data_IF_677360281709
#
_entry.id   IF_677360281709
#
_cell.length_a   1.000
_cell.length_b   1.000
_cell.length_c   1.000
_cell.angle_alpha   90.00
_cell.angle_beta   90.00
_cell.angle_gamma   90.00
#
_symmetry.space_group_name_H-M   'P 1'
#
loop_
_entity.id
_entity.type
_entity.pdbx_description
1 polymer ?
#
# COMPACT_ATOMS: atom_id res chain seq x y z
N UNK A 1 17.19 -1.55 -19.33
CA UNK A 1 15.63 -1.04 -18.88
C UNK A 1 14.95 -0.89 -19.91
N UNK A 2 13.58 -1.38 -19.88
CA UNK A 2 12.80 -0.92 -20.90
C UNK A 2 12.22 0.63 -21.20
N UNK A 3 11.92 1.04 -22.33
CA UNK A 3 11.66 2.57 -22.49
C UNK A 3 10.64 3.60 -21.11
N UNK A 4 10.77 4.54 -21.38
CA UNK A 4 10.48 4.99 -20.24
C UNK A 4 9.17 5.07 -20.01
N UNK A 5 8.24 4.40 -19.46
CA UNK A 5 6.53 4.85 -19.20
C UNK A 5 6.30 6.43 -18.49
N UNK A 6 5.37 6.66 -19.17
CA UNK A 6 4.43 7.73 -18.31
C UNK A 6 3.86 7.66 -16.71
N UNK A 7 3.53 6.67 -16.64
CA UNK A 7 3.35 6.08 -15.06
C UNK A 7 3.32 4.72 -15.37
N UNK A 8 3.66 4.17 -13.60
CA UNK A 8 3.51 2.55 -13.48
C UNK A 8 3.28 2.55 -12.34
N UNK A 9 2.26 1.30 -12.99
CA UNK A 9 0.93 0.10 -12.07
C UNK A 9 1.54 -0.07 -11.40
N UNK A 10 1.20 -0.34 -9.76
CA UNK A 10 1.65 -1.61 -9.11
C UNK A 10 0.31 -2.40 -8.90
N UNK A 11 0.05 -3.46 -9.05
CA UNK A 11 -1.32 -4.42 -8.92
C UNK A 11 -0.65 -5.99 -8.41
N UNK A 12 -1.81 -5.92 -7.05
CA UNK A 12 -2.47 -7.05 -6.58
C UNK A 12 -2.41 -8.31 -7.70
N UNK A 13 -2.58 -9.42 -7.27
CA UNK A 13 -3.06 -10.86 -8.05
C UNK A 13 -3.99 -11.08 -8.70
N UNK A 14 -4.71 -10.34 -7.75
CA UNK A 14 -6.53 -10.65 -8.46
C UNK A 14 -6.53 -9.40 -9.65
N UNK A 15 -5.77 -8.76 -9.79
CA UNK A 15 -5.67 -8.03 -11.22
C UNK A 15 -4.58 -7.97 -12.24
N UNK A 16 -3.84 -8.66 -11.65
CA UNK A 16 -2.52 -9.07 -12.93
C UNK A 16 -3.09 -10.21 -13.53
N UNK A 17 -2.89 -9.24 -15.25
CA UNK A 17 -2.68 -10.61 -16.46
C UNK A 17 -1.90 -10.42 -16.99
N UNK A 18 -1.39 -11.64 -18.05
CA UNK A 18 -0.71 -10.89 -19.24
C UNK A 18 -1.14 -10.41 -20.56
N UNK A 19 -2.30 -10.04 -20.18
CA UNK A 19 -3.17 -9.43 -21.35
C UNK A 19 -3.05 -8.07 -21.11
N UNK A 20 -3.45 -7.80 -19.54
CA UNK A 20 -3.86 -6.27 -19.02
C UNK A 20 -2.10 -5.73 -19.34
N UNK A 21 -1.29 -6.46 -19.20
CA UNK A 21 0.16 -5.84 -18.98
C UNK A 21 0.64 -5.66 -20.42
N UNK A 22 0.20 -6.60 -21.36
CA UNK A 22 0.58 -6.48 -22.67
C UNK A 22 -0.51 -5.11 -23.26
N UNK A 23 -1.67 -5.08 -22.87
CA UNK A 23 -2.34 -3.73 -23.38
C UNK A 23 -2.15 -2.35 -22.68
N UNK A 24 -1.66 -2.36 -21.56
CA UNK A 24 -0.86 -1.14 -20.33
C UNK A 24 0.46 -0.69 -21.31
N UNK A 25 0.94 -1.79 -21.76
CA UNK A 25 2.38 -1.79 -22.67
C UNK A 25 1.99 -0.94 -23.66
N UNK A 26 1.21 -1.58 -24.84
CA UNK A 26 0.78 -0.53 -25.63
C UNK A 26 0.20 0.64 -25.70
N UNK A 27 -0.11 1.17 -24.68
CA UNK A 27 -0.87 2.77 -24.29
C UNK A 27 0.28 3.31 -23.54
N UNK A 28 1.91 2.87 -23.54
CA UNK A 28 3.20 3.07 -22.95
C UNK A 28 3.11 3.47 -21.39
N UNK A 29 2.26 2.86 -20.90
CA UNK A 29 2.33 2.77 -19.53
C UNK A 29 3.32 1.22 -19.20
N UNK A 30 3.60 1.39 -17.34
CA UNK A 30 4.55 0.28 -17.09
C UNK A 30 3.21 -0.43 -16.02
N UNK A 31 3.65 -1.33 -15.85
CA UNK A 31 3.01 -2.29 -15.01
C UNK A 31 3.59 -3.21 -14.46
N UNK A 32 3.90 -3.53 -13.15
CA UNK A 32 4.64 -4.78 -12.30
C UNK A 32 3.12 -5.08 -11.38
N UNK A 33 3.65 -6.47 -11.16
CA UNK A 33 2.43 -6.99 -10.35
C UNK A 33 2.69 -8.78 -9.82
N UNK A 34 2.44 -8.90 -8.71
CA UNK A 34 2.32 -10.24 -8.28
C UNK A 34 1.25 -11.58 -9.06
N UNK A 35 1.51 -12.47 -9.52
CA UNK A 35 0.59 -13.80 -10.39
C UNK A 35 0.03 -14.65 -9.89
N UNK A 36 -1.40 -15.05 -9.98
CA UNK A 36 -1.60 -16.19 -9.87
C UNK A 36 -1.16 -17.77 -10.83
N UNK A 37 -1.28 -18.55 -10.28
CA UNK A 37 -0.85 -19.78 -11.49
C UNK A 37 -1.58 -19.62 -12.53
N UNK A 38 -3.30 -19.71 -12.37
CA UNK A 38 -4.09 -19.46 -13.14
C UNK A 38 -4.53 -18.58 -14.01
N UNK A 39 -3.24 -17.03 -13.69
CA UNK A 39 -3.73 -16.09 -14.64
C UNK A 39 -3.08 -16.13 -16.38
N UNK A 40 -3.49 -17.10 -16.90
CA UNK A 40 -2.82 -17.05 -18.31
C UNK A 40 -1.24 -16.95 -18.19
N UNK A 41 -0.23 -17.51 -17.39
CA UNK A 41 0.83 -17.49 -17.74
C UNK A 41 1.17 -19.15 -18.34
N UNK A 42 2.63 -19.56 -18.34
CA UNK A 42 3.19 -20.01 -19.10
C UNK A 42 3.04 -21.69 -18.11
N UNK A 43 2.24 -22.91 -18.97
CA UNK A 43 2.24 -24.05 -17.98
C UNK A 43 3.58 -24.47 -17.00
N UNK A 44 4.71 -24.43 -17.91
CA UNK A 44 5.72 -24.61 -17.01
C UNK A 44 5.93 -23.88 -15.67
N UNK A 45 5.40 -22.60 -15.72
CA UNK A 45 5.52 -21.85 -14.42
C UNK A 45 4.38 -21.95 -14.00
N UNK A 46 3.46 -22.36 -13.78
CA UNK A 46 2.33 -22.81 -13.30
C UNK A 46 2.51 -23.99 -12.25
N UNK A 47 3.23 -24.83 -13.21
CA UNK A 47 3.47 -26.59 -12.60
C UNK A 47 4.77 -26.48 -11.99
N UNK A 48 5.56 -25.26 -12.07
CA UNK A 48 6.90 -24.92 -11.19
C UNK A 48 6.21 -24.63 -9.56
N UNK A 49 5.17 -23.73 -10.00
CA UNK A 49 4.49 -23.09 -8.55
C UNK A 49 3.97 -24.38 -7.93
N UNK A 50 2.96 -25.64 -8.52
CA UNK A 50 2.52 -26.22 -7.97
C UNK A 50 3.54 -27.21 -7.32
N UNK A 51 4.20 -27.84 -7.81
CA UNK A 51 5.68 -28.82 -7.32
C UNK A 51 6.37 -28.25 -6.07
N UNK A 52 6.47 -26.77 -6.20
CA UNK A 52 6.99 -26.23 -5.12
C UNK A 52 5.89 -26.65 -3.56
N UNK A 53 4.59 -26.07 -4.15
CA UNK A 53 3.67 -26.05 -3.21
C UNK A 53 3.34 -28.01 -2.95
N UNK A 54 3.77 -28.67 -3.35
CA UNK A 54 4.07 -29.82 -3.08
C UNK A 54 5.55 -30.80 -2.61
N UNK A 55 6.00 -29.40 -2.48
CA UNK A 55 7.63 -29.80 -1.96
C UNK A 55 8.55 -30.65 -2.96
N UNK A 56 8.61 -30.68 -4.25
CA UNK A 56 9.23 -31.03 -5.13
C UNK A 56 10.31 -29.93 -5.54
N UNK A 57 11.57 -29.79 -5.58
CA UNK A 57 12.13 -28.89 -6.42
C UNK A 57 12.05 -28.90 -7.64
N UNK A 58 11.46 -27.96 -8.60
CA UNK A 58 11.31 -27.86 -9.88
C UNK A 58 12.38 -27.40 -10.56
N UNK A 59 12.72 -27.65 -11.85
CA UNK A 59 13.79 -27.19 -12.96
C UNK A 59 14.19 -25.59 -12.53
N UNK A 60 15.32 -25.29 -12.83
CA UNK A 60 15.42 -23.92 -13.03
C UNK A 60 15.34 -23.30 -14.94
N UNK A 61 14.66 -21.90 -13.99
CA UNK A 61 13.69 -21.72 -15.62
C UNK A 61 14.80 -20.44 -16.11
N UNK A 62 14.75 -20.58 -17.53
CA UNK A 62 15.84 -19.48 -17.93
C UNK A 62 14.67 -18.83 -18.49
N UNK A 63 15.30 -17.49 -18.86
CA UNK A 63 15.21 -16.19 -19.07
C UNK A 63 13.64 -15.69 -20.17
N UNK A 64 13.33 -14.78 -19.90
CA UNK A 64 11.50 -14.66 -20.11
C UNK A 64 10.40 -15.04 -19.91
N UNK A 65 10.51 -15.82 -18.73
CA UNK A 65 9.79 -16.25 -17.90
C UNK A 65 10.31 -15.73 -16.52
N UNK A 66 9.34 -15.28 -15.34
CA UNK A 66 9.22 -15.20 -14.21
C UNK A 66 10.45 -16.19 -13.35
N UNK A 67 11.19 -15.62 -12.96
CA UNK A 67 12.36 -16.41 -12.16
C UNK A 67 11.73 -15.98 -11.10
N UNK A 68 10.84 -17.10 -10.55
CA UNK A 68 11.16 -16.83 -8.82
C UNK A 68 12.10 -17.02 -7.96
N UNK A 69 12.84 -15.98 -7.23
CA UNK A 69 13.64 -15.98 -7.08
C UNK A 69 12.96 -16.52 -5.62
N UNK A 70 13.67 -17.54 -4.73
CA UNK A 70 13.09 -18.02 -3.22
C UNK A 70 13.48 -16.79 -2.40
N UNK A 71 12.65 -15.84 -2.22
CA UNK A 71 12.75 -14.95 -0.91
C UNK A 71 12.88 -15.79 0.09
N UNK A 72 14.30 -15.98 0.68
CA UNK A 72 14.55 -16.98 1.99
C UNK A 72 14.37 -15.96 3.04
N UNK A 73 13.14 -15.17 3.32
CA UNK A 73 13.02 -14.09 4.26
C UNK A 73 11.67 -14.17 4.40
N UNK A 74 10.46 -14.80 3.98
CA UNK A 74 8.98 -14.19 4.54
C UNK A 74 8.29 -15.93 4.68
N UNK A 75 8.59 -16.15 5.64
CA UNK A 75 8.06 -17.37 6.59
C UNK A 75 7.27 -18.59 5.66
N UNK A 76 7.00 -18.55 4.46
CA UNK A 76 6.85 -19.69 3.48
C UNK A 76 7.79 -19.90 2.25
N UNK A 77 8.73 -20.72 2.07
CA UNK A 77 9.05 -20.74 1.13
C UNK A 77 8.55 -21.65 0.08
N UNK A 78 8.16 -20.49 -0.48
CA UNK A 78 7.13 -20.64 -1.86
C UNK A 78 7.01 -19.24 -2.90
N UNK A 79 6.88 -19.98 -3.90
CA UNK A 79 7.73 -19.41 -5.32
C UNK A 79 6.76 -18.31 -5.74
N UNK A 80 7.29 -17.13 -5.32
CA UNK A 80 6.06 -15.63 -5.87
C UNK A 80 6.61 -15.69 -7.34
N UNK A 81 5.41 -15.22 -7.53
CA UNK A 81 5.26 -14.87 -9.53
C UNK A 81 5.24 -13.56 -9.24
N UNK A 82 5.88 -12.99 -10.46
CA UNK A 82 5.71 -11.51 -10.65
C UNK A 82 5.44 -11.49 -12.42
N UNK A 83 4.73 -10.46 -12.64
CA UNK A 83 4.32 -10.02 -13.82
C UNK A 83 4.58 -8.80 -13.97
N UNK A 84 5.63 -8.57 -15.14
CA UNK A 84 6.37 -6.55 -15.19
C UNK A 84 6.31 -6.92 -16.68
N UNK A 85 5.82 -5.38 -17.32
CA UNK A 85 6.05 -4.75 -18.08
C UNK A 85 7.59 -3.61 -18.40
N UNK A 86 8.19 -3.58 -17.47
CA UNK A 86 8.95 -2.66 -17.47
C UNK A 86 10.60 -3.32 -17.62
N UNK A 87 10.55 -4.35 -16.15
CA UNK A 87 11.52 -5.29 -15.37
C UNK A 87 11.97 -6.38 -17.07
N UNK A 88 13.09 -6.86 -17.01
CA UNK A 88 13.40 -8.13 -18.15
C UNK A 88 13.34 -9.19 -17.52
N UNK A 89 13.24 -9.18 -15.78
CA UNK A 89 13.65 -10.23 -15.01
C UNK A 89 14.90 -10.95 -15.39
N UNK A 90 16.04 -10.18 -15.92
CA UNK A 90 17.38 -11.07 -15.99
C UNK A 90 17.84 -11.11 -14.54
N UNK A 91 18.75 -12.19 -14.50
CA UNK A 91 19.65 -12.62 -12.99
C UNK A 91 20.46 -11.60 -12.38
N UNK A 92 21.16 -10.36 -13.54
CA UNK A 92 22.08 -9.05 -13.43
C UNK A 92 20.88 -7.94 -12.99
N UNK A 93 19.49 -8.16 -13.22
CA UNK A 93 18.75 -7.29 -12.93
C UNK A 93 18.61 -7.36 -11.02
N UNK A 94 19.19 -6.97 -10.30
CA UNK A 94 19.56 -7.18 -8.89
C UNK A 94 19.60 -5.97 -7.92
N UNK A 95 18.89 -5.51 -6.95
CA UNK A 95 19.14 -4.62 -5.98
C UNK A 95 19.71 -5.11 -4.54
N UNK A 96 20.78 -4.49 -4.04
CA UNK A 96 21.14 -4.63 -2.69
C UNK A 96 20.30 -4.17 -2.09
N UNK A 97 19.30 -4.80 -0.88
CA UNK A 97 18.40 -4.18 0.16
C UNK A 97 19.59 -5.39 1.48
N UNK A 98 19.02 -4.66 2.38
CA UNK A 98 19.01 -5.02 3.61
C UNK A 98 18.15 -5.71 4.49
N UNK A 99 18.37 -6.68 4.49
CA UNK A 99 17.10 -7.85 5.32
C UNK A 99 17.55 -8.07 6.33
N UNK A 100 16.54 -8.45 7.62
CA UNK A 100 16.62 -8.67 8.87
C UNK A 100 16.22 -10.37 8.57
N UNK A 101 17.07 -10.85 9.04
CA UNK A 101 17.14 -12.37 10.11
C UNK A 101 15.86 -13.12 10.11
N UNK A 102 14.70 -13.59 9.58
CA UNK A 102 13.84 -14.28 9.86
C UNK A 102 13.34 -14.82 10.76
N UNK A 103 12.28 -14.83 11.50
CA UNK A 103 12.22 -15.31 13.23
C UNK A 103 12.27 -16.59 12.82
N UNK A 104 12.54 -17.67 14.18
CA UNK A 104 12.45 -18.68 13.91
C UNK A 104 11.29 -19.55 14.27
N UNK A 105 10.34 -19.43 12.95
CA UNK A 105 9.31 -19.92 12.55
C UNK A 105 9.16 -20.95 11.85
N UNK A 106 8.98 -22.52 11.75
CA UNK A 106 9.54 -23.61 10.62
C UNK A 106 9.84 -24.60 10.93
N UNK A 107 9.98 -25.35 9.78
CA UNK A 107 10.69 -26.91 9.87
C UNK A 107 12.24 -26.79 10.53
N UNK A 108 12.59 -27.87 10.87
CA UNK A 108 14.16 -27.87 11.28
C UNK A 108 14.99 -28.19 10.08
N UNK A 109 14.49 -28.20 9.13
CA UNK A 109 15.48 -27.62 7.47
C UNK A 109 15.85 -26.72 7.13
N UNK A 110 14.37 -25.99 7.09
CA UNK A 110 14.49 -24.32 6.96
C UNK A 110 15.15 -23.49 7.74
N UNK A 111 15.12 -24.09 9.48
CA UNK A 111 15.97 -23.43 10.57
C UNK A 111 17.16 -23.32 10.16
N UNK A 112 17.94 -24.76 9.58
CA UNK A 112 19.27 -24.98 9.18
C UNK A 112 19.58 -24.40 7.69
N UNK A 113 19.06 -24.37 7.37
CA UNK A 113 19.19 -23.15 5.35
C UNK A 113 19.63 -21.77 6.00
N UNK A 114 18.41 -20.86 6.88
CA UNK A 114 18.29 -19.73 7.09
C UNK A 114 19.72 -19.23 8.04
N UNK A 115 19.84 -20.72 9.05
CA UNK A 115 21.36 -20.72 9.46
C UNK A 115 23.09 -20.68 9.14
N UNK A 116 22.47 -21.28 7.69
CA UNK A 116 23.35 -21.44 6.76
C UNK A 116 24.19 -19.88 5.98
N UNK A 117 22.86 -19.24 5.17
CA UNK A 117 22.98 -18.17 4.72
C UNK A 117 23.12 -17.01 5.37
N UNK A 118 22.45 -16.81 6.64
CA UNK A 118 22.67 -15.72 7.81
C UNK A 118 23.91 -15.94 8.86
N UNK A 119 24.07 -16.82 9.39
CA UNK A 119 25.00 -17.57 10.10
C UNK A 119 24.78 -16.92 11.61
N UNK A 120 25.44 -16.02 11.96
CA UNK A 120 25.46 -15.25 13.44
C UNK A 120 24.65 -14.14 13.03
N UNK A 121 24.87 -13.70 11.77
CA UNK A 121 23.88 -12.13 11.65
C UNK A 121 22.57 -11.96 11.77
N UNK A 122 22.38 -11.00 12.42
CA UNK A 122 20.85 -10.16 12.55
C UNK A 122 20.21 -10.17 11.52
N UNK A 123 21.41 -9.18 10.43
CA UNK A 123 20.87 -8.60 9.42
C UNK A 123 22.10 -8.36 8.09
N UNK A 124 21.75 -8.75 6.78
CA UNK A 124 22.67 -8.99 6.03
C UNK A 124 22.23 -7.99 4.24
N UNK A 125 22.81 -7.66 3.68
CA UNK A 125 22.93 -6.80 2.50
C UNK A 125 22.69 -8.46 1.28
N UNK A 126 21.37 -8.39 0.80
CA UNK A 126 21.30 -9.59 0.00
C UNK A 126 20.67 -8.79 -1.77
N UNK A 127 20.98 -9.46 -2.47
CA UNK A 127 20.54 -8.63 -3.94
C UNK A 127 20.16 -9.87 -4.55
N UNK A 128 18.32 -9.00 -4.10
CA UNK A 128 17.29 -9.33 -4.83
C UNK A 128 16.71 -8.77 -5.87
N UNK A 129 15.98 -9.65 -6.75
CA UNK A 129 15.45 -9.05 -7.65
C UNK A 129 15.13 -7.53 -7.91
N UNK A 130 15.23 -6.75 -8.68
CA UNK A 130 14.70 -5.87 -9.06
C UNK A 130 13.41 -5.49 -8.77
N UNK A 131 12.89 -6.20 -9.80
CA UNK A 131 11.49 -6.14 -9.39
C UNK A 131 10.65 -6.17 -8.64
N UNK A 132 11.31 -7.35 -7.36
CA UNK A 132 10.08 -7.71 -6.19
C UNK A 132 10.76 -6.38 -5.43
N UNK A 133 12.01 -5.93 -5.80
CA UNK A 133 12.04 -5.00 -4.74
C UNK A 133 11.31 -3.17 -5.00
N UNK A 134 11.19 -3.34 -6.10
CA UNK A 134 10.67 -2.09 -6.80
C UNK A 134 9.22 -2.34 -6.39
N UNK A 135 8.21 -3.48 -6.31
CA UNK A 135 7.02 -4.17 -5.84
C UNK A 135 6.86 -3.74 -4.16
N UNK A 136 7.75 -3.86 -3.73
CA UNK A 136 7.76 -3.46 -2.04
C UNK A 136 7.42 -2.37 -1.82
N UNK A 137 8.34 -1.90 -2.42
CA UNK A 137 8.46 -0.77 -1.95
C UNK A 137 7.29 0.52 -2.37
N UNK A 138 6.64 -0.24 -3.58
CA UNK A 138 5.77 0.83 -4.49
C UNK A 138 4.11 0.27 -4.34
N UNK A 139 4.26 -1.23 -3.81
CA UNK A 139 3.00 -1.68 -3.08
C UNK A 139 2.27 -0.91 -1.53
N UNK A 140 1.06 -1.03 -1.70
CA UNK A 140 0.08 -0.43 -0.96
C UNK A 140 -0.17 1.11 -0.56
N UNK A 141 0.06 1.16 -1.43
CA UNK A 141 -0.29 2.87 -1.82
C UNK A 141 -1.82 2.83 -1.26
N UNK A 142 -2.35 2.06 -1.65
CA UNK A 142 -3.96 1.86 -1.38
C UNK A 142 -4.93 1.62 0.07
N UNK A 143 -3.77 0.68 0.55
CA UNK A 143 -3.96 0.55 2.12
C UNK A 143 -3.05 1.63 2.91
N UNK A 144 -2.33 2.38 2.31
CA UNK A 144 -1.83 3.53 3.26
C UNK A 144 -3.16 4.38 3.53
N UNK A 145 -3.66 4.92 2.10
CA UNK A 145 -4.84 5.34 2.03
C UNK A 145 -5.73 4.85 3.21
N UNK A 146 -6.47 3.66 2.88
CA UNK A 146 -7.30 3.14 3.65
C UNK A 146 -7.17 3.34 5.16
N UNK A 147 -5.73 3.03 5.30
CA UNK A 147 -4.81 3.02 6.89
C UNK A 147 -5.34 4.41 7.52
N UNK A 148 -5.21 5.67 6.62
CA UNK A 148 -4.83 6.77 6.85
C UNK A 148 -6.38 7.45 7.04
N UNK A 149 -7.56 6.95 6.37
CA UNK A 149 -8.80 7.08 6.36
C UNK A 149 -9.44 6.50 7.51
N UNK A 150 -9.20 5.15 7.89
CA UNK A 150 -9.69 4.60 9.06
C UNK A 150 -9.39 5.35 10.59
N UNK A 151 -8.31 5.84 10.82
CA UNK A 151 -7.93 6.64 12.10
C UNK A 151 -9.02 7.70 12.26
N UNK A 152 -9.65 8.09 11.30
CA UNK A 152 -10.69 9.62 11.51
C UNK A 152 -12.24 8.81 11.25
N UNK A 153 -12.58 7.78 11.06
CA UNK A 153 -13.88 7.28 10.84
C UNK A 153 -14.65 7.95 12.23
N UNK A 154 -16.12 8.08 11.11
CA UNK A 154 -17.28 8.62 12.08
C UNK A 154 -17.59 7.72 13.31
N UNK A 155 -17.60 7.82 14.19
CA UNK A 155 -18.31 6.76 14.93
C UNK A 155 -19.50 7.24 15.10
N UNK A 156 -20.59 7.67 14.48
CA UNK A 156 -21.86 7.78 14.28
C UNK A 156 -22.56 6.18 13.14
N UNK A 157 -23.37 5.63 13.80
CA UNK A 157 -23.89 4.60 12.72
C UNK A 157 -24.91 5.67 11.89
N UNK A 158 -24.52 5.30 10.45
CA UNK A 158 -25.13 5.88 9.30
C UNK A 158 -26.48 4.85 9.14
N UNK A 159 -27.98 5.25 9.71
CA UNK A 159 -29.15 4.71 9.39
C UNK A 159 -30.23 5.04 8.41
N UNK A 160 -29.39 5.67 7.29
CA UNK A 160 -30.51 5.95 6.61
C UNK A 160 -30.88 5.33 4.78
N UNK A 161 -29.90 4.22 4.78
CA UNK A 161 -29.37 3.45 3.58
C UNK A 161 -28.16 3.56 3.16
N UNK A 162 -28.00 2.48 2.15
CA UNK A 162 -26.39 2.29 1.56
C UNK A 162 -25.72 3.54 0.96
N UNK A 163 -26.17 3.94 0.05
CA UNK A 163 -25.87 5.20 -0.50
C UNK A 163 -25.51 6.42 -0.13
N UNK A 164 -26.26 6.75 1.13
CA UNK A 164 -26.17 7.78 2.27
C UNK A 164 -24.75 7.66 3.06
N UNK A 165 -24.45 5.79 3.72
CA UNK A 165 -23.11 5.64 4.06
C UNK A 165 -22.13 5.53 2.79
N UNK A 166 -22.30 5.83 1.48
CA UNK A 166 -21.48 5.51 0.84
C UNK A 166 -20.90 7.09 0.47
N UNK A 167 -21.82 7.44 0.48
CA UNK A 167 -21.48 9.68 0.32
C UNK A 167 -21.00 9.84 1.80
N UNK A 168 -21.27 9.61 2.61
CA UNK A 168 -20.97 10.29 4.10
C UNK A 168 -19.49 9.86 5.02
N UNK A 169 -19.80 8.51 5.19
CA UNK A 169 -18.62 7.80 5.39
C UNK A 169 -16.92 7.05 4.37
N UNK A 170 -17.25 7.33 3.28
CA UNK A 170 -16.14 6.97 1.80
C UNK A 170 -16.15 8.06 1.08
N UNK A 171 -17.09 8.75 0.46
CA UNK A 171 -16.36 9.62 -0.76
C UNK A 171 -16.42 11.01 -0.28
N UNK A 172 -17.02 11.46 1.17
CA UNK A 172 -16.53 13.00 2.01
C UNK A 172 -14.91 12.29 2.72
N UNK A 173 -15.12 11.18 3.52
CA UNK A 173 -13.53 10.77 4.26
C UNK A 173 -12.22 10.81 2.86
N UNK A 174 -12.69 10.35 2.03
CA UNK A 174 -11.89 10.37 0.94
C UNK A 174 -11.27 12.07 0.12
N UNK A 175 -12.46 12.64 0.36
CA UNK A 175 -12.58 14.58 -0.18
C UNK A 175 -11.66 14.86 1.01
N UNK A 176 -11.62 14.60 1.85
CA UNK A 176 -10.73 15.52 3.22
C UNK A 176 -9.50 14.98 3.33
N UNK A 177 -9.21 13.41 3.47
CA UNK A 177 -7.82 12.71 3.32
C UNK A 177 -6.99 13.48 1.85
N UNK A 178 -7.91 13.65 0.56
CA UNK A 178 -7.09 14.41 -0.18
C UNK A 178 -6.46 15.66 -0.12
N UNK A 179 -7.57 16.46 0.68
CA UNK A 179 -7.45 18.14 0.94
C UNK A 179 -6.21 17.73 2.14
N UNK A 180 -6.52 17.15 2.58
CA UNK A 180 -5.28 16.95 3.68
C UNK A 180 -3.53 16.80 3.33
N UNK A 181 -3.48 15.76 2.10
CA UNK A 181 -2.40 15.75 0.99
C UNK A 181 -2.33 16.63 0.57
N UNK A 182 -3.23 17.43 -0.18
CA UNK A 182 -2.70 18.87 -1.10
C UNK A 182 -2.25 19.91 0.18
N UNK A 183 -2.93 20.09 1.50
CA UNK A 183 -2.13 21.03 2.42
C UNK A 183 -0.91 20.89 2.48
N UNK A 184 -0.34 19.35 2.75
CA UNK A 184 0.90 18.71 3.00
C UNK A 184 1.85 18.86 1.81
N UNK A 185 1.15 18.83 0.57
CA UNK A 185 2.21 19.08 -0.47
C UNK A 185 2.46 20.65 -1.39
N UNK A 186 1.13 21.28 -1.12
CA UNK A 186 0.98 22.60 -1.40
C UNK A 186 1.44 23.88 -0.65
N UNK A 187 2.27 24.55 -1.04
CA UNK A 187 2.57 25.62 -0.28
C UNK A 187 2.08 27.22 -0.35
N UNK A 188 0.41 26.90 -1.37
CA UNK A 188 -0.75 27.52 -1.40
C UNK A 188 -2.06 27.08 -0.97
N UNK A 189 -2.65 27.64 0.20
CA UNK A 189 -2.76 29.06 0.56
C UNK A 189 -1.97 28.22 1.22
N UNK A 190 -0.88 29.51 2.15
CA UNK A 190 -0.47 29.81 3.63
C UNK A 190 -1.05 29.36 4.80
N UNK A 191 -1.64 27.93 4.91
CA UNK A 191 -3.01 27.74 5.52
C UNK A 191 -1.24 27.44 7.17
N UNK A 192 -2.09 27.39 8.20
CA UNK A 192 -1.21 26.85 9.45
C UNK A 192 -1.01 25.41 9.21
N UNK A 193 -0.06 24.52 9.23
CA UNK A 193 0.38 23.38 8.28
C UNK A 193 -0.35 22.29 9.63
N UNK A 194 -1.18 21.38 9.06
CA UNK A 194 -1.99 20.34 10.24
C UNK A 194 -0.87 19.46 9.92
N UNK A 195 -0.52 18.74 10.99
CA UNK A 195 0.30 17.45 11.26
C UNK A 195 -0.30 16.53 10.91
N UNK A 196 -2.12 16.38 11.43
CA UNK A 196 -2.86 14.96 11.58
C UNK A 196 -3.91 15.44 10.99
N UNK A 197 -4.65 14.47 9.86
CA UNK A 197 -6.14 14.53 9.64
C UNK A 197 -7.29 14.82 10.53
N UNK A 198 -7.16 14.23 11.66
CA UNK A 198 -8.26 14.59 12.76
C UNK A 198 -7.95 16.14 12.90
N UNK A 199 -7.11 17.03 13.17
CA UNK A 199 -6.82 18.48 13.87
C UNK A 199 -7.13 19.07 11.68
N UNK A 200 -6.92 18.30 10.61
CA UNK A 200 -7.44 19.41 9.74
C UNK A 200 -9.15 18.84 9.47
N UNK A 201 -9.82 18.19 10.01
CA UNK A 201 -10.81 17.39 10.09
C UNK A 201 -11.61 18.69 10.40
N UNK A 202 -11.13 19.08 11.70
CA UNK A 202 -11.57 20.19 12.68
C UNK A 202 -11.22 21.21 12.50
N UNK A 203 -10.52 21.39 11.80
CA UNK A 203 -10.69 22.85 11.47
C UNK A 203 -11.71 23.39 10.11
N UNK A 204 -11.80 22.13 9.37
CA UNK A 204 -12.76 22.79 8.31
C UNK A 204 -13.91 22.63 9.15
N UNK A 205 -14.48 21.41 10.05
CA UNK A 205 -15.82 21.35 10.29
C UNK A 205 -16.01 22.89 11.31
N UNK A 206 -14.85 23.63 11.72
CA UNK A 206 -15.20 24.31 12.79
C UNK A 206 -15.25 25.59 11.98
N UNK A 207 -14.40 25.75 10.77
CA UNK A 207 -14.92 26.75 9.99
C UNK A 207 -16.67 26.63 8.96
N UNK A 208 -16.93 25.43 8.65
CA UNK A 208 -18.44 25.29 7.77
C UNK A 208 -19.26 25.76 9.34
N UNK A 209 -19.26 25.23 10.54
CA UNK A 209 -20.11 25.72 11.47
C UNK A 209 -19.65 27.26 12.10
N UNK A 210 -18.89 27.79 12.01
CA UNK A 210 -18.86 29.36 11.50
C UNK A 210 -19.68 30.12 10.82
N UNK A 211 -19.53 29.83 9.53
CA UNK A 211 -19.97 30.22 8.54
C UNK A 211 -21.57 30.10 8.44
N UNK A 212 -21.93 28.83 8.45
CA UNK A 212 -23.09 28.60 8.77
C UNK A 212 -24.37 28.38 9.78
N UNK A 213 -23.42 29.35 11.17
CA UNK A 213 -24.30 29.19 12.40
C UNK A 213 -25.46 30.86 12.28
N UNK A 214 -24.59 31.42 11.44
CA UNK A 214 -24.95 32.37 11.25
C UNK A 214 -26.53 32.78 10.34
N UNK A 215 -26.82 31.63 9.50
CA UNK A 215 -27.63 31.58 8.70
C UNK A 215 -28.71 30.96 9.08
N UNK A 216 -28.43 29.81 10.73
CA UNK A 216 -29.19 28.54 11.25
C UNK A 216 -30.30 29.39 12.49
N UNK A 217 -30.83 30.48 11.58
CA UNK A 217 -32.14 30.86 12.93
C UNK A 217 -33.04 30.10 13.28
N UNK A 218 -33.06 28.70 12.63
CA UNK A 218 -33.87 27.69 12.65
C UNK A 218 -33.79 26.65 13.91
N UNK A 219 -32.21 26.37 14.18
CA UNK A 219 -31.93 24.99 14.63
C UNK A 219 -31.31 25.28 15.56
N UNK A 220 -31.67 25.75 17.10
CA UNK A 220 -31.34 25.57 18.28
C UNK A 220 -31.29 23.80 18.95
N UNK A 221 -30.00 23.35 18.55
CA UNK A 221 -29.69 22.65 19.52
C UNK A 221 -28.03 22.10 19.90
N UNK A 222 -28.10 22.18 21.41
CA UNK A 222 -27.14 22.02 21.73
C UNK A 222 -25.17 22.47 21.56
N UNK A 223 -24.97 23.44 21.97
CA UNK A 223 -23.67 23.41 22.42
C UNK A 223 -23.47 22.53 24.35
N UNK A 224 -22.23 21.63 24.67
CA UNK A 224 -22.04 21.18 25.43
C UNK A 224 -20.75 22.38 25.70
N UNK A 225 -21.49 22.49 26.78
CA UNK A 225 -20.10 23.55 27.53
C UNK A 225 -18.44 23.13 27.35
N UNK A 226 -17.33 23.50 26.82
CA UNK A 226 -15.88 23.53 27.26
C UNK A 226 -15.58 24.85 27.42
N UNK A 227 -16.01 25.57 27.50
CA UNK A 227 -15.33 27.26 27.89
C UNK A 227 -15.45 27.51 29.09
N UNK A 228 -15.23 26.78 29.96
CA UNK A 228 -15.07 27.30 31.64
C UNK A 228 -13.42 27.17 32.02
N UNK A 229 -13.28 28.29 31.84
CA UNK A 229 -11.56 27.91 32.49
C UNK A 229 -10.55 28.61 31.58
N UNK A 230 -10.70 29.74 31.47
CA UNK A 230 -9.67 30.95 31.20
C UNK A 230 -9.82 32.34 30.99
N UNK A 231 -10.92 32.85 31.81
CA UNK A 231 -11.22 34.29 32.07
C UNK A 231 -11.73 34.37 33.53
N UNK A 232 -11.00 34.89 34.74
CA UNK A 232 -10.35 35.29 35.84
C UNK A 232 -9.38 35.74 36.32
N UNK A 233 -8.37 36.70 36.05
CA UNK A 233 -7.43 37.01 36.49
C UNK A 233 -6.77 38.11 35.53
N UNK A 234 -7.25 39.44 35.63
CA UNK A 234 -6.66 40.92 35.31
C UNK A 234 -8.10 41.92 35.70
N UNK A 235 -7.91 42.21 37.05
CA UNK A 235 -8.07 43.60 37.26
C UNK A 235 -8.12 43.43 39.12
N UNK A 236 -7.05 43.68 39.86
CA UNK A 236 -7.04 44.35 41.23
C UNK A 236 -5.30 44.68 41.20
#
# INVERSE_FOLDING_TARGET
MLPKATYHVFTDNLFSSPNLFRALRETGYGATGTARPNCGITKQLKDAKEDDKAGKAPPPLQYNKVRAIPTEDCKDSSYVLFLSAVHTGADEERTQRKRKKPAKKGSSKKEKEIQRYFGKNSSMIIAIPTVAASYDDEMNHVDRGDQLRSYTSYEHRFRRGPWQVLLWSFLLDVALANSFILQLKTTSPRWPPYKTLQKWKECIYNALFIIYTHESSTRKRCQISTMSGEALNQTA
#
